data_IF_004121535768
#
_entry.id   IF_004121535768
#
_cell.length_a   1.000
_cell.length_b   1.000
_cell.length_c   1.000
_cell.angle_alpha   90.00
_cell.angle_beta   90.00
_cell.angle_gamma   90.00
#
_symmetry.space_group_name_H-M   'P 1'
#
loop_
_entity.id
_entity.type
_entity.pdbx_description
1 polymer ?
#
# COMPACT_ATOMS: atom_id res chain seq x y z
N UNK A 1 -2.58 29.55 -7.53
CA UNK A 1 -2.65 28.70 -6.64
C UNK A 1 -3.32 27.90 -7.97
N UNK A 2 -3.18 26.66 -7.77
CA UNK A 2 -3.55 25.21 -8.59
C UNK A 2 -4.49 25.59 -9.34
N UNK A 3 -4.83 25.57 -10.71
CA UNK A 3 -5.37 25.33 -11.30
C UNK A 3 -6.06 23.76 -11.55
N UNK A 4 -4.90 22.73 -11.06
CA UNK A 4 -4.71 21.39 -10.87
C UNK A 4 -6.29 21.35 -9.89
N UNK A 5 -6.06 22.23 -8.83
CA UNK A 5 -7.13 21.90 -7.32
C UNK A 5 -8.64 21.98 -8.08
N UNK A 6 -8.33 23.42 -9.02
CA UNK A 6 -10.13 23.85 -9.62
C UNK A 6 -10.56 22.77 -10.53
N UNK A 7 -9.50 22.11 -11.52
CA UNK A 7 -10.13 20.93 -12.43
C UNK A 7 -10.39 19.70 -11.66
N UNK A 8 -9.83 19.02 -10.46
CA UNK A 8 -9.58 18.02 -9.91
C UNK A 8 -11.30 18.62 -9.12
N UNK A 9 -11.34 19.59 -8.55
CA UNK A 9 -13.49 19.88 -7.72
C UNK A 9 -14.03 19.75 -8.52
N UNK A 10 -13.94 20.22 -9.72
CA UNK A 10 -15.09 20.32 -11.31
C UNK A 10 -15.54 18.72 -11.53
N UNK A 11 -13.98 18.18 -11.67
CA UNK A 11 -14.65 17.54 -12.80
C UNK A 11 -13.95 15.65 -12.15
N UNK A 12 -13.30 15.81 -11.04
CA UNK A 12 -12.98 14.05 -10.24
C UNK A 12 -13.58 14.35 -8.85
N UNK A 13 -12.76 14.08 -7.68
CA UNK A 13 -13.21 14.04 -6.19
C UNK A 13 -13.22 15.34 -5.54
N UNK A 14 -14.30 16.08 -5.38
CA UNK A 14 -14.26 17.18 -4.65
C UNK A 14 -13.78 17.31 -2.77
N UNK A 15 -14.41 15.91 -2.66
CA UNK A 15 -13.82 15.52 -1.39
C UNK A 15 -12.75 15.38 -0.89
N UNK A 16 -12.04 14.88 -2.19
CA UNK A 16 -10.22 14.35 -1.68
C UNK A 16 -9.34 15.81 -1.96
N UNK A 17 -10.00 17.15 -2.21
CA UNK A 17 -9.20 18.28 -2.79
C UNK A 17 -9.52 19.03 -1.67
N UNK A 18 -10.88 18.87 -0.67
CA UNK A 18 -11.20 19.19 0.52
C UNK A 18 -9.96 18.59 1.46
N UNK A 19 -9.91 16.94 1.76
CA UNK A 19 -8.92 16.77 2.78
C UNK A 19 -7.88 17.02 2.71
N UNK A 20 -7.44 17.03 1.50
CA UNK A 20 -5.40 17.81 1.08
C UNK A 20 -5.89 19.14 1.69
N UNK A 21 -6.90 19.89 1.15
CA UNK A 21 -6.66 21.08 1.89
C UNK A 21 -6.95 21.71 3.37
N UNK A 22 -7.40 20.59 4.01
CA UNK A 22 -7.71 20.56 5.79
C UNK A 22 -6.18 19.92 6.15
N UNK A 23 -5.60 19.40 5.52
CA UNK A 23 -4.60 18.28 6.05
C UNK A 23 -3.44 19.20 5.65
N UNK A 24 -3.15 20.40 4.75
CA UNK A 24 -2.05 21.22 4.20
C UNK A 24 -1.33 20.29 3.23
N UNK A 25 -2.21 19.40 2.66
CA UNK A 25 -1.19 18.47 1.19
C UNK A 25 -1.46 19.11 0.29
N UNK A 26 -2.31 20.13 0.36
CA UNK A 26 -2.72 20.63 -1.20
C UNK A 26 -1.06 21.61 -1.95
N UNK A 27 -0.34 21.18 -1.83
CA UNK A 27 0.98 21.76 -2.43
C UNK A 27 0.73 21.30 -4.13
N UNK A 28 1.34 22.17 -4.85
CA UNK A 28 1.96 22.15 -6.43
C UNK A 28 2.80 21.62 -6.34
N UNK A 29 3.45 20.25 -6.82
CA UNK A 29 4.58 19.75 -6.89
C UNK A 29 4.93 19.60 -8.58
N UNK A 30 5.79 20.40 -8.78
CA UNK A 30 6.45 20.30 -10.42
C UNK A 30 7.88 19.70 -10.64
N UNK A 31 8.30 18.79 -9.48
CA UNK A 31 9.60 18.05 -10.04
C UNK A 31 9.39 16.94 -8.78
N UNK A 32 10.19 16.01 -9.31
CA UNK A 32 10.83 15.18 -7.75
C UNK A 32 12.20 14.09 -8.74
N UNK A 33 12.57 13.87 -7.34
CA UNK A 33 13.72 13.16 -7.79
C UNK A 33 14.38 12.71 -6.57
N UNK A 34 14.65 10.94 -6.66
CA UNK A 34 15.03 10.27 -5.59
C UNK A 34 14.31 9.97 -4.39
N UNK A 35 14.32 10.67 -3.28
CA UNK A 35 13.71 10.86 -1.93
C UNK A 35 12.44 12.20 -2.10
N UNK A 36 12.74 12.87 -2.78
CA UNK A 36 12.19 14.41 -2.80
C UNK A 36 11.29 14.77 -4.21
N UNK A 37 10.45 15.49 -3.35
CA UNK A 37 9.14 16.64 -4.33
C UNK A 37 10.00 17.91 -3.87
N UNK A 38 9.38 18.61 -5.15
CA UNK A 38 9.77 19.83 -5.55
C UNK A 38 8.56 20.52 -5.52
N UNK A 39 8.18 21.64 -4.65
CA UNK A 39 6.85 22.66 -5.19
C UNK A 39 7.53 23.33 -6.30
N UNK A 40 6.34 24.31 -6.68
CA UNK A 40 6.05 25.51 -7.58
C UNK A 40 7.01 26.86 -6.63
N UNK A 41 7.19 26.94 -5.72
CA UNK A 41 8.13 27.97 -4.91
C UNK A 41 9.21 27.50 -4.71
N UNK A 42 9.49 25.78 -5.44
CA UNK A 42 11.04 25.76 -5.42
C UNK A 42 11.26 24.93 -4.02
N UNK A 43 10.63 24.77 -3.06
CA UNK A 43 10.46 24.05 -1.44
C UNK A 43 10.63 22.80 -1.31
N UNK A 44 11.94 21.80 -0.96
CA UNK A 44 12.19 20.69 -1.32
C UNK A 44 11.11 19.48 0.16
N UNK A 45 10.74 18.81 -0.43
CA UNK A 45 10.08 17.81 0.62
C UNK A 45 10.57 16.67 0.51
N UNK A 46 10.79 15.99 1.38
CA UNK A 46 11.26 14.33 1.69
C UNK A 46 10.10 13.39 2.00
N UNK A 47 10.56 13.10 0.88
CA UNK A 47 9.39 11.33 0.64
C UNK A 47 9.67 10.27 2.06
N UNK A 48 8.66 10.90 3.11
CA UNK A 48 8.56 9.06 3.68
C UNK A 48 7.15 8.65 3.39
N UNK A 49 6.44 8.57 2.39
CA UNK A 49 5.01 7.84 1.88
C UNK A 49 5.18 7.12 0.70
N UNK A 50 6.17 7.79 0.03
CA UNK A 50 7.21 6.95 -1.17
C UNK A 50 5.68 6.75 -2.20
N UNK A 51 4.71 7.37 -2.57
CA UNK A 51 2.88 7.03 -3.16
C UNK A 51 2.90 5.71 -2.54
N UNK A 52 2.44 5.34 -1.51
CA UNK A 52 2.42 3.94 -0.14
C UNK A 52 3.16 3.00 -0.85
N UNK A 53 4.62 3.41 -1.02
CA UNK A 53 5.04 2.09 -1.55
C UNK A 53 5.88 2.27 -2.79
N UNK A 54 4.94 2.66 -3.96
CA UNK A 54 5.08 2.73 -5.11
C UNK A 54 6.56 3.19 -5.47
N UNK A 55 7.14 4.15 -4.81
CA UNK A 55 8.16 4.64 -5.70
C UNK A 55 9.90 4.13 -4.40
N UNK A 56 9.76 2.45 -4.71
CA UNK A 56 10.41 2.06 -3.53
C UNK A 56 12.69 2.34 -4.50
N UNK A 57 12.31 2.63 -5.41
CA UNK A 57 13.88 3.29 -6.03
C UNK A 57 13.90 4.50 -5.93
N UNK A 58 13.07 4.93 -5.39
CA UNK A 58 12.85 6.56 -5.70
C UNK A 58 12.14 7.04 -6.84
N UNK A 59 11.83 8.45 -6.82
CA UNK A 59 11.11 9.20 -7.97
C UNK A 59 12.24 9.39 -9.18
N UNK A 60 11.63 9.03 -10.46
CA UNK A 60 12.09 9.47 -11.71
C UNK A 60 13.54 8.56 -11.47
N UNK A 61 13.67 7.12 -10.91
CA UNK A 61 14.77 7.15 -11.28
C UNK A 61 15.52 6.80 -12.45
N UNK A 62 17.21 6.92 -12.90
CA UNK A 62 17.58 7.41 -14.54
C UNK A 62 17.76 6.12 -15.04
N UNK A 63 18.08 4.69 -14.67
CA UNK A 63 18.15 3.24 -14.79
C UNK A 63 16.73 3.23 -15.24
N UNK A 64 15.31 3.52 -14.79
CA UNK A 64 14.03 3.17 -15.24
C UNK A 64 13.81 4.26 -16.54
N UNK A 65 13.79 5.69 -16.10
CA UNK A 65 13.74 6.38 -17.41
C UNK A 65 14.13 5.90 -18.36
N UNK A 66 15.38 5.69 -18.50
CA UNK A 66 16.26 5.12 -19.83
C UNK A 66 15.24 3.78 -19.92
N UNK A 67 15.41 2.85 -19.12
CA UNK A 67 15.06 1.78 -20.16
C UNK A 67 13.51 2.19 -20.67
N UNK A 68 12.33 3.11 -20.27
CA UNK A 68 11.55 3.57 -21.05
C UNK A 68 11.94 4.10 -22.36
N UNK A 69 12.62 5.23 -22.36
CA UNK A 69 12.81 5.69 -23.74
C UNK A 69 13.67 4.81 -24.23
N UNK A 70 14.73 4.06 -24.18
CA UNK A 70 15.31 2.64 -25.04
C UNK A 70 14.12 2.27 -25.48
N UNK A 71 12.57 1.57 -24.68
CA UNK A 71 12.16 0.78 -25.33
C UNK A 71 11.25 1.61 -26.32
N UNK A 72 10.64 2.64 -26.48
CA UNK A 72 9.62 3.63 -27.05
C UNK A 72 10.94 3.96 -28.45
N UNK A 73 11.92 4.12 -28.10
CA UNK A 73 12.60 4.52 -29.65
C UNK A 73 12.96 2.87 -30.62
N UNK A 74 12.42 1.89 -29.64
CA UNK A 74 12.68 0.61 -30.45
C UNK A 74 11.61 0.28 -31.23
N UNK A 75 10.55 1.00 -31.39
CA UNK A 75 9.07 0.67 -32.30
C UNK A 75 8.36 -0.33 -32.33
N UNK A 76 8.74 -0.88 -31.00
CA UNK A 76 7.99 -2.28 -30.97
C UNK A 76 6.51 -2.86 -31.20
N UNK A 77 5.87 -3.51 -32.12
CA UNK A 77 4.66 -3.49 -32.58
C UNK A 77 3.32 -3.40 -31.37
N UNK A 78 3.84 -3.72 -30.07
CA UNK A 78 2.96 -3.57 -28.82
C UNK A 78 1.77 -4.79 -29.56
N UNK A 79 1.47 -5.99 -29.73
CA UNK A 79 0.34 -6.68 -29.89
C UNK A 79 -0.18 -6.99 -28.96
N UNK A 80 -0.10 -6.53 -28.14
CA UNK A 80 -0.90 -6.75 -26.52
C UNK A 80 -1.44 -8.59 -26.04
N UNK A 81 -2.29 -8.93 -26.71
CA UNK A 81 -2.75 -10.08 -26.43
C UNK A 81 -1.87 -11.17 -27.60
N UNK A 82 -1.59 -10.57 -28.59
CA UNK A 82 -2.03 -11.21 -29.90
C UNK A 82 -0.37 -11.92 -30.27
N UNK A 83 0.28 -11.91 -29.18
CA UNK A 83 1.78 -12.12 -29.82
C UNK A 83 2.44 -12.11 -28.02
N UNK A 84 3.59 -13.06 -28.19
CA UNK A 84 4.35 -13.81 -27.14
C UNK A 84 5.75 -12.47 -26.75
N UNK A 85 5.74 -11.65 -26.29
CA UNK A 85 5.95 -10.47 -26.30
C UNK A 85 7.55 -11.17 -25.08
N UNK A 86 8.79 -10.67 -26.23
CA UNK A 86 10.06 -11.16 -25.47
C UNK A 86 10.37 -10.67 -24.01
N UNK A 87 9.89 -8.99 -23.98
CA UNK A 87 9.60 -8.67 -22.96
C UNK A 87 9.46 -9.08 -21.21
N UNK A 88 8.09 -9.77 -21.73
CA UNK A 88 7.24 -10.09 -20.83
C UNK A 88 7.98 -12.25 -20.28
N UNK A 89 8.40 -11.97 -21.70
CA UNK A 89 8.87 -13.80 -21.25
C UNK A 89 10.44 -13.18 -20.23
N UNK A 90 11.46 -12.26 -20.52
CA UNK A 90 12.72 -12.00 -19.64
C UNK A 90 12.21 -11.16 -18.45
N UNK A 91 11.38 -10.54 -17.93
CA UNK A 91 10.40 -10.01 -16.70
C UNK A 91 9.96 -11.29 -16.08
N UNK A 92 9.40 -12.19 -16.16
CA UNK A 92 9.25 -13.66 -15.71
C UNK A 92 10.18 -14.16 -15.30
N UNK A 93 10.82 -14.81 -16.50
CA UNK A 93 12.14 -15.58 -15.97
C UNK A 93 12.93 -14.46 -14.48
N UNK A 94 13.32 -13.66 -14.83
CA UNK A 94 13.76 -12.84 -14.05
C UNK A 94 13.17 -12.50 -12.24
N UNK A 95 11.98 -12.56 -12.58
CA UNK A 95 11.11 -12.36 -11.07
C UNK A 95 10.85 -13.66 -10.84
N UNK A 96 10.83 -14.64 -11.31
CA UNK A 96 11.01 -16.07 -11.33
C UNK A 96 12.33 -16.56 -10.75
N UNK A 97 12.95 -15.88 -10.58
CA UNK A 97 14.73 -16.36 -9.86
C UNK A 97 14.56 -15.57 -8.95
N UNK A 98 13.64 -15.10 -8.52
CA UNK A 98 13.56 -13.98 -6.79
C UNK A 98 12.31 -14.61 -6.12
N UNK A 99 11.92 -15.57 -6.50
CA UNK A 99 11.04 -16.69 -5.92
C UNK A 99 11.73 -17.76 -5.36
N UNK A 100 10.24 -18.75 -4.35
CA UNK A 100 10.79 -20.07 -3.96
C UNK A 100 10.58 -20.71 -4.87
N UNK A 101 10.89 -21.78 -5.53
CA UNK A 101 11.65 -22.91 -6.78
C UNK A 101 10.32 -23.50 -7.45
N UNK A 102 8.71 -23.64 -5.76
CA UNK A 102 8.13 -24.21 -6.38
C UNK A 102 6.93 -23.03 -7.07
N UNK A 103 7.39 -21.89 -7.30
CA UNK A 103 6.77 -21.13 -7.77
C UNK A 103 7.04 -20.63 -9.13
N UNK A 104 6.12 -21.61 -10.02
CA UNK A 104 7.05 -21.77 -12.12
C UNK A 104 6.60 -20.70 -12.78
N UNK A 105 5.32 -20.22 -12.38
CA UNK A 105 4.06 -19.50 -13.68
C UNK A 105 3.83 -17.85 -12.91
N UNK A 106 3.76 -17.43 -14.51
CA UNK A 106 3.52 -15.72 -14.04
C UNK A 106 2.57 -15.67 -14.87
N UNK A 107 1.10 -14.71 -13.98
CA UNK A 107 0.23 -14.28 -15.03
C UNK A 107 0.36 -12.40 -14.56
N UNK A 108 0.64 -11.73 -15.87
CA UNK A 108 0.85 -10.20 -15.52
C UNK A 108 0.12 -9.50 -15.82
N UNK A 109 -0.65 -8.56 -15.20
CA UNK A 109 -1.81 -7.61 -15.13
C UNK A 109 -1.35 -6.10 -14.87
N UNK A 110 -2.11 -5.10 -14.43
CA UNK A 110 -1.98 -3.69 -14.23
C UNK A 110 -1.67 -2.83 -13.22
N UNK A 111 -2.45 -3.86 -12.19
CA UNK A 111 -2.70 -3.18 -10.75
C UNK A 111 -2.37 -4.76 -9.55
N UNK A 112 -2.15 -4.33 -8.39
CA UNK A 112 -2.55 -5.23 -7.23
C UNK A 112 -3.76 -5.80 -7.28
N UNK A 113 -5.11 -4.84 -7.15
CA UNK A 113 -6.42 -5.13 -7.07
C UNK A 113 -6.75 -6.03 -8.38
N UNK A 114 -5.87 -5.84 -9.54
CA UNK A 114 -6.07 -7.26 -10.41
C UNK A 114 -5.23 -8.44 -10.46
N UNK A 115 -4.33 -8.07 -9.66
CA UNK A 115 -3.00 -9.81 -8.81
C UNK A 115 -4.14 -10.08 -8.27
N UNK A 116 -4.76 -9.68 -7.22
CA UNK A 116 -5.68 -10.19 -6.04
C UNK A 116 -6.89 -11.20 -6.58
N UNK A 117 -7.66 -10.32 -8.21
CA UNK A 117 -9.21 -10.83 -8.93
C UNK A 117 -8.28 -12.05 -9.75
N UNK A 118 -7.01 -11.97 -10.32
CA UNK A 118 -6.55 -13.26 -10.58
C UNK A 118 -6.35 -14.24 -9.50
N UNK A 119 -6.05 -14.00 -8.34
CA UNK A 119 -5.14 -14.50 -7.08
C UNK A 119 -6.36 -15.90 -7.22
N UNK A 120 -7.75 -15.13 -6.69
CA UNK A 120 -8.97 -15.69 -5.97
C UNK A 120 -9.28 -16.67 -7.14
N UNK A 121 -9.71 -16.31 -8.30
CA UNK A 121 -10.00 -17.01 -9.85
C UNK A 121 -8.95 -18.26 -9.80
N UNK A 122 -7.92 -18.15 -9.37
CA UNK A 122 -6.48 -18.99 -9.64
C UNK A 122 -7.36 -19.98 -8.37
N UNK A 123 -7.32 -19.90 -7.60
CA UNK A 123 -7.16 -20.22 -6.45
C UNK A 123 -8.37 -21.56 -6.59
N UNK A 124 -9.40 -20.34 -7.10
CA UNK A 124 -11.44 -21.44 -7.11
C UNK A 124 -11.00 -22.39 -7.64
N UNK A 125 -10.55 -22.00 -9.33
CA UNK A 125 -10.10 -23.06 -10.12
C UNK A 125 -9.47 -24.09 -9.72
N UNK A 126 -8.69 -23.88 -9.25
CA UNK A 126 -7.46 -25.38 -8.82
C UNK A 126 -7.84 -26.01 -7.95
N UNK A 127 -9.07 -25.88 -6.66
CA UNK A 127 -9.69 -26.51 -5.73
C UNK A 127 -11.33 -26.63 -6.57
N UNK A 128 -11.24 -26.16 -7.09
CA UNK A 128 -12.96 -26.36 -7.06
C UNK A 128 -14.00 -26.00 -5.90
N UNK A 129 -13.53 -25.50 -5.20
CA UNK A 129 -13.87 -24.62 -3.58
C UNK A 129 -14.31 -23.32 -3.41
N UNK A 130 -15.45 -22.72 -3.10
CA UNK A 130 -16.04 -21.84 -3.58
C UNK A 130 -15.70 -20.46 -2.38
N UNK A 131 -15.04 -20.83 -0.95
CA UNK A 131 -14.81 -20.01 -0.30
C UNK A 131 -13.41 -19.42 -0.09
N UNK A 132 -13.34 -18.04 0.33
CA UNK A 132 -11.95 -17.34 0.34
C UNK A 132 -11.89 -16.91 2.23
N UNK A 133 -10.66 -17.18 2.56
CA UNK A 133 -10.98 -16.42 4.22
C UNK A 133 -9.85 -15.50 3.96
N UNK A 134 -9.83 -13.93 4.61
CA UNK A 134 -9.35 -13.57 4.58
C UNK A 134 -8.74 -12.82 6.17
N UNK A 135 -8.03 -11.63 6.67
CA UNK A 135 -7.71 -11.06 7.72
C UNK A 135 -8.81 -9.95 8.16
N UNK A 136 -8.89 -9.89 8.93
CA UNK A 136 -9.50 -8.78 9.93
C UNK A 136 -8.66 -7.26 9.38
N UNK A 137 -9.01 -6.49 9.06
CA UNK A 137 -8.30 -4.84 8.72
C UNK A 137 -7.03 -5.03 7.31
N UNK A 138 -7.52 -5.92 7.26
CA UNK A 138 -6.29 -6.21 5.73
C UNK A 138 -6.83 -5.35 4.84
N UNK A 139 -6.21 -5.21 4.00
CA UNK A 139 -6.55 -4.18 2.18
C UNK A 139 -6.19 -4.46 0.71
N UNK A 140 -6.66 -5.52 0.12
CA UNK A 140 -6.37 -6.12 -0.93
C UNK A 140 -6.75 -5.15 -2.28
N UNK A 141 -7.13 -4.33 -2.51
CA UNK A 141 -7.82 -3.50 -3.50
C UNK A 141 -8.66 -3.20 -3.65
N UNK A 142 -9.71 -2.37 -4.16
CA UNK A 142 -10.95 -2.03 -4.00
C UNK A 142 -11.70 -2.48 -5.96
N UNK A 143 -11.25 -3.59 -7.15
CA UNK A 143 -11.84 -3.95 -7.80
C UNK A 143 -12.97 -4.58 -6.82
N UNK A 144 -14.14 -5.54 -7.34
CA UNK A 144 -15.50 -6.12 -6.97
C UNK A 144 -14.69 -7.25 -6.18
N UNK A 145 -14.22 -7.92 -6.56
CA UNK A 145 -13.54 -9.27 -5.95
C UNK A 145 -12.77 -8.98 -4.98
N UNK A 146 -11.65 -8.36 -4.91
CA UNK A 146 -10.85 -7.58 -4.28
C UNK A 146 -11.09 -7.02 -2.72
N UNK A 147 -12.16 -6.04 -2.86
CA UNK A 147 -13.20 -5.78 -2.36
C UNK A 147 -13.88 -5.99 -1.46
N UNK A 148 -14.40 -7.59 -1.87
CA UNK A 148 -14.67 -8.32 -1.55
C UNK A 148 -14.13 -9.54 -0.15
N UNK A 149 -13.10 -9.41 -0.63
CA UNK A 149 -12.11 -10.06 0.35
C UNK A 149 -11.23 -8.81 1.49
N UNK A 150 -11.37 -7.41 1.01
CA UNK A 150 -10.70 -6.37 1.74
C UNK A 150 -11.67 -6.28 3.57
N UNK A 151 -10.71 -6.42 4.29
CA UNK A 151 -11.16 -6.43 5.72
C UNK A 151 -11.90 -5.59 6.42
N UNK A 152 -12.38 -4.38 5.71
CA UNK A 152 -12.51 -2.82 6.19
C UNK A 152 -13.82 -2.40 5.74
N UNK A 153 -14.42 -2.43 6.62
CA UNK A 153 -15.85 -1.57 6.57
C UNK A 153 -16.04 -0.27 5.71
N UNK A 154 -15.13 0.14 6.19
CA UNK A 154 -15.30 2.00 5.08
C UNK A 154 -15.69 1.77 3.58
N UNK A 155 -14.48 0.91 3.25
CA UNK A 155 -14.14 0.86 1.76
C UNK A 155 -15.30 -0.16 0.82
N UNK A 156 -16.01 -0.60 1.94
CA UNK A 156 -17.47 -1.92 1.52
C UNK A 156 -18.33 -0.87 1.24
N UNK A 157 -18.68 -0.05 2.31
CA UNK A 157 -19.83 1.22 2.52
C UNK A 157 -20.69 1.12 1.38
N UNK A 158 -22.33 1.14 0.82
CA UNK A 158 -22.79 1.55 -0.31
C UNK A 158 -22.68 0.59 -1.66
N UNK A 159 -21.14 -0.42 -1.47
CA UNK A 159 -20.49 -1.34 -2.64
C UNK A 159 -21.61 -2.26 -2.74
N UNK A 160 -22.37 -3.22 -1.80
CA UNK A 160 -22.53 -4.39 -2.02
C UNK A 160 -23.68 -4.32 -2.88
N UNK A 161 -24.13 -5.84 -2.89
CA UNK A 161 -23.50 -7.06 -2.30
C UNK A 161 -22.23 -7.81 -2.72
N UNK A 162 -21.29 -7.90 -2.28
CA UNK A 162 -20.51 -8.59 -2.31
C UNK A 162 -20.30 -9.72 -2.57
N UNK A 163 -18.83 -10.89 -3.56
CA UNK A 163 -18.64 -11.95 -3.29
C UNK A 163 -19.47 -12.94 -2.22
N UNK A 164 -20.46 -14.03 -2.46
CA UNK A 164 -20.47 -14.69 -1.71
C UNK A 164 -19.17 -15.67 -0.90
N UNK A 165 -19.39 -16.39 0.12
CA UNK A 165 -18.31 -17.33 0.17
C UNK A 165 -16.75 -16.49 0.53
N UNK A 166 -17.25 -15.43 1.55
CA UNK A 166 -15.63 -14.57 2.12
C UNK A 166 -15.76 -15.15 3.52
N UNK A 167 -15.04 -15.43 4.17
CA UNK A 167 -15.05 -15.26 6.00
C UNK A 167 -13.53 -14.58 6.01
N UNK A 168 -13.95 -13.82 7.55
CA UNK A 168 -12.72 -13.25 8.01
C UNK A 168 -12.50 -13.97 9.25
N UNK A 169 -11.25 -13.95 9.68
CA UNK A 169 -10.75 -14.01 11.12
C UNK A 169 -9.28 -13.05 11.35
N UNK A 170 -9.15 -12.88 13.06
CA UNK A 170 -8.71 -11.61 13.44
C UNK A 170 -6.92 -12.49 12.91
N UNK A 171 -6.61 -11.25 12.98
CA UNK A 171 -4.99 -11.97 13.18
C UNK A 171 -5.01 -12.46 14.49
N UNK A 172 -3.65 -14.01 14.30
CA UNK A 172 -3.62 -14.45 15.18
C UNK A 172 -4.54 -15.47 16.32
N UNK A 173 -5.68 -15.44 15.46
CA UNK A 173 -6.67 -16.23 15.36
C UNK A 173 -6.89 -17.46 15.08
N UNK A 174 -5.86 -18.48 15.07
CA UNK A 174 -5.67 -20.14 14.77
C UNK A 174 -7.28 -20.47 14.79
N UNK A 175 -7.61 -20.71 16.11
CA UNK A 175 -8.91 -21.47 16.46
C UNK A 175 -10.23 -20.86 15.44
N UNK A 176 -10.23 -19.73 14.97
CA UNK A 176 -11.35 -19.39 14.25
C UNK A 176 -11.02 -19.70 12.66
N UNK A 177 -9.48 -19.29 12.91
CA UNK A 177 -9.38 -20.39 11.41
C UNK A 177 -9.54 -21.75 11.05
N UNK A 178 -9.24 -22.91 11.84
CA UNK A 178 -9.37 -23.93 12.35
C UNK A 178 -11.11 -24.48 11.76
N UNK A 179 -12.06 -23.51 12.65
CA UNK A 179 -13.11 -23.68 12.69
C UNK A 179 -13.67 -23.89 10.91
N UNK A 180 -13.23 -23.05 10.88
CA UNK A 180 -13.83 -22.27 9.44
C UNK A 180 -12.80 -23.39 7.98
N UNK A 181 -11.77 -23.93 8.49
CA UNK A 181 -11.29 -24.80 7.58
C UNK A 181 -11.93 -26.31 7.47
N UNK A 182 -12.73 -26.78 8.68
CA UNK A 182 -13.22 -28.25 8.32
C UNK A 182 -14.45 -28.15 8.17
N UNK A 183 -14.80 -27.37 7.36
CA UNK A 183 -16.38 -27.05 6.96
C UNK A 183 -15.90 -27.47 5.33
N UNK A 184 -14.26 -27.68 4.78
CA UNK A 184 -13.79 -28.79 3.73
C UNK A 184 -14.32 -27.62 2.36
N UNK A 185 -14.75 -26.29 1.98
CA UNK A 185 -15.00 -25.90 1.37
C UNK A 185 -14.22 -24.41 0.67
N UNK A 186 -13.12 -24.16 1.50
CA UNK A 186 -12.32 -23.11 1.30
C UNK A 186 -11.05 -23.56 0.53
N UNK A 187 -11.50 -22.67 -0.85
CA UNK A 187 -10.01 -22.59 -1.76
C UNK A 187 -9.02 -21.60 -1.14
N UNK A 188 -8.98 -20.93 -0.81
CA UNK A 188 -7.46 -20.38 -0.24
C UNK A 188 -7.54 -19.00 1.02
N UNK A 189 -6.47 -19.03 2.11
CA UNK A 189 -6.26 -18.12 2.90
C UNK A 189 -5.62 -17.27 2.20
N UNK A 190 -5.83 -15.87 2.16
CA UNK A 190 -5.46 -14.60 1.66
C UNK A 190 -5.47 -13.67 2.66
N UNK A 191 -3.82 -13.53 3.17
CA UNK A 191 -3.42 -12.69 3.64
C UNK A 191 -2.07 -11.75 2.86
N UNK A 192 -1.75 -9.96 3.90
CA UNK A 192 -0.64 -9.56 3.94
C UNK A 192 0.43 -10.09 4.92
N UNK A 193 1.90 -10.46 4.75
CA UNK A 193 2.93 -11.07 5.67
C UNK A 193 2.78 -9.97 6.32
N UNK A 194 2.68 -8.77 6.12
CA UNK A 194 2.99 -7.32 7.11
C UNK A 194 1.39 -6.46 6.58
N UNK A 195 0.97 -6.73 7.23
CA UNK A 195 -0.33 -5.86 7.05
C UNK A 195 0.02 -3.92 6.44
N UNK A 196 -0.75 -3.87 5.20
CA UNK A 196 -0.36 -2.37 4.39
C UNK A 196 -1.03 -1.21 5.76
N UNK A 197 -2.55 -1.67 6.64
CA UNK A 197 -2.82 -1.04 7.11
C UNK A 197 -2.29 -1.18 8.66
N UNK A 198 -1.56 -0.19 9.31
CA UNK A 198 -1.34 -0.58 10.86
C UNK A 198 0.03 -1.15 10.99
N UNK A 199 0.46 -1.18 9.96
CA UNK A 199 1.88 -2.47 9.98
C UNK A 199 1.92 -3.57 10.95
N UNK A 200 0.67 -4.26 11.04
CA UNK A 200 0.55 -5.24 12.22
C UNK A 200 0.83 -6.78 11.25
N UNK A 201 1.40 -7.41 12.18
CA UNK A 201 1.98 -9.18 12.33
C UNK A 201 1.69 -9.79 13.28
N UNK A 202 1.96 -10.95 12.91
CA UNK A 202 1.33 -11.73 14.38
C UNK A 202 2.66 -12.27 14.99
N UNK A 203 2.51 -12.32 16.17
CA UNK A 203 3.97 -13.89 17.16
C UNK A 203 4.29 -14.24 16.02
N UNK A 204 5.62 -14.92 16.73
CA UNK A 204 6.23 -15.61 15.59
C UNK A 204 6.14 -16.83 15.07
N UNK A 205 5.12 -17.90 15.48
CA UNK A 205 4.46 -18.88 15.38
C UNK A 205 3.25 -19.26 13.83
N UNK A 206 2.15 -18.21 14.54
CA UNK A 206 0.94 -18.01 13.63
C UNK A 206 1.15 -18.20 12.72
N UNK A 207 1.88 -17.78 11.35
CA UNK A 207 2.15 -18.07 9.93
C UNK A 207 2.25 -19.49 9.65
N UNK A 208 3.59 -19.98 10.64
CA UNK A 208 3.70 -21.91 10.74
C UNK A 208 2.60 -22.39 11.04
N UNK A 209 1.73 -22.49 12.19
CA UNK A 209 0.44 -22.44 12.24
C UNK A 209 -0.54 -22.72 11.20
N UNK A 210 -0.66 -21.58 10.93
CA UNK A 210 -1.28 -21.41 9.54
C UNK A 210 -1.26 -22.01 8.41
N UNK A 211 -0.29 -22.02 8.12
CA UNK A 211 0.13 -22.39 6.38
C UNK A 211 0.10 -24.24 6.70
N UNK A 212 0.61 -24.65 8.71
CA UNK A 212 0.45 -26.28 8.50
C UNK A 212 -1.61 -26.32 8.84
N UNK A 213 -2.13 -25.83 8.88
CA UNK A 213 -4.04 -26.03 8.77
C UNK A 213 -4.37 -26.18 7.90
N UNK A 214 -3.70 -25.00 6.74
CA UNK A 214 -4.23 -25.01 5.50
C UNK A 214 -4.03 -26.15 4.50
N UNK A 215 -2.46 -26.48 4.95
CA UNK A 215 -1.77 -27.36 4.21
C UNK A 215 -2.92 -28.95 4.41
N UNK A 216 -3.08 -29.15 5.56
CA UNK A 216 -4.12 -30.23 6.08
C UNK A 216 -5.26 -30.17 5.44
N UNK A 217 -5.61 -28.91 5.32
CA UNK A 217 -7.29 -28.71 4.60
C UNK A 217 -6.93 -29.07 3.01
N UNK A 218 -6.27 -29.20 2.33
CA UNK A 218 -6.15 -28.70 0.90
C UNK A 218 -6.31 -27.39 0.93
N UNK A 219 -6.57 -26.20 1.48
CA UNK A 219 -6.49 -25.20 1.06
C UNK A 219 -5.17 -24.00 0.47
N UNK A 220 -5.30 -23.63 -0.32
CA UNK A 220 -4.46 -22.91 -0.81
C UNK A 220 -4.02 -21.40 0.06
N UNK A 221 -2.72 -21.27 0.13
CA UNK A 221 -1.96 -19.83 0.52
C UNK A 221 -1.78 -19.13 -0.28
N UNK A 222 -2.41 -17.28 -0.20
CA UNK A 222 -2.31 -16.31 -1.26
C UNK A 222 -1.38 -15.52 -0.47
N UNK A 223 -0.33 -15.06 -0.88
CA UNK A 223 0.43 -14.15 -0.03
C UNK A 223 0.23 -12.51 -0.67
N UNK A 224 -0.11 -12.08 -0.55
CA UNK A 224 -0.07 -10.58 -0.80
C UNK A 224 1.07 -9.90 -0.48
N UNK A 225 1.70 -9.70 -1.68
CA UNK A 225 3.20 -9.35 -1.37
C UNK A 225 3.00 -7.47 -1.75
N UNK A 226 1.91 -7.34 -1.96
CA UNK A 226 1.88 -5.95 -3.36
C UNK A 226 2.67 -4.57 -2.45
N UNK A 227 2.34 -4.44 -0.96
CA UNK A 227 3.44 -3.80 -0.35
C UNK A 227 4.11 -4.09 0.25
N UNK A 228 4.42 -5.19 0.82
CA UNK A 228 5.55 -5.80 1.48
C UNK A 228 6.99 -6.21 0.61
N UNK A 229 6.45 -6.47 -0.51
CA UNK A 229 7.47 -7.14 -1.59
C UNK A 229 8.56 -6.12 -1.98
N UNK A 230 9.55 -6.90 -2.66
CA UNK A 230 10.22 -6.18 -3.77
C UNK A 230 10.91 -5.26 -2.87
N UNK A 231 11.58 -6.19 -1.75
CA UNK A 231 12.53 -5.30 -1.23
C UNK A 231 12.21 -4.23 0.70
N UNK A 232 10.83 -3.94 0.05
CA UNK A 232 10.52 -3.15 1.24
C UNK A 232 10.53 -3.38 2.59
N UNK A 233 10.51 -4.57 3.16
CA UNK A 233 10.43 -5.56 4.73
C UNK A 233 12.02 -5.97 4.73
N UNK A 234 12.91 -5.31 4.29
CA UNK A 234 14.81 -5.65 3.79
C UNK A 234 14.77 -7.32 3.43
N UNK A 235 13.84 -7.86 2.69
CA UNK A 235 13.95 -9.04 2.19
C UNK A 235 13.44 -8.98 1.19
N UNK A 236 13.49 -10.03 -0.31
CA UNK A 236 12.87 -9.71 -1.32
C UNK A 236 11.49 -10.06 -1.15
N UNK A 237 10.76 -10.62 -0.50
CA UNK A 237 9.42 -10.90 -0.04
C UNK A 237 9.30 -10.86 1.01
N UNK A 238 8.05 -10.18 2.11
CA UNK A 238 7.41 -10.10 3.49
C UNK A 238 7.43 -11.58 3.64
N UNK A 239 7.23 -12.17 3.25
CA UNK A 239 6.67 -13.83 3.60
C UNK A 239 8.25 -14.55 4.06
N UNK A 240 9.38 -13.91 3.75
CA UNK A 240 10.58 -14.58 3.72
C UNK A 240 10.86 -14.66 5.36
N UNK A 241 10.24 -13.55 6.10
CA UNK A 241 10.43 -13.61 7.50
C UNK A 241 9.92 -14.28 8.38
N UNK A 242 9.30 -15.30 7.83
CA UNK A 242 8.47 -16.27 8.54
C UNK A 242 8.92 -17.81 7.85
N UNK A 243 9.71 -17.80 6.81
CA UNK A 243 10.14 -19.04 5.83
C UNK A 243 8.77 -19.80 5.30
N UNK A 244 7.82 -18.70 5.20
CA UNK A 244 6.66 -18.95 4.66
C UNK A 244 6.68 -20.26 3.08
N UNK A 245 5.71 -21.20 2.76
CA UNK A 245 6.35 -21.36 1.56
C UNK A 245 4.33 -21.05 0.78
N UNK A 246 4.12 -20.08 0.47
CA UNK A 246 2.53 -19.54 -0.24
C UNK A 246 2.50 -20.13 -1.89
N UNK A 247 1.59 -20.61 -2.04
CA UNK A 247 1.05 -21.28 -3.36
C UNK A 247 0.62 -20.20 -4.18
N UNK A 248 0.39 -19.20 -4.11
CA UNK A 248 -0.11 -18.04 -4.91
C UNK A 248 0.53 -16.27 -4.65
N UNK A 249 1.42 -15.61 -4.92
CA UNK A 249 1.70 -14.52 -4.49
C UNK A 249 1.16 -13.23 -5.20
N UNK A 250 0.67 -12.30 -5.15
CA UNK A 250 0.85 -11.36 -5.45
C UNK A 250 1.66 -10.26 -5.46
N UNK A 251 1.81 -9.72 -6.50
CA UNK A 251 2.90 -8.70 -7.01
C UNK A 251 2.66 -7.13 -7.78
N UNK A 252 3.04 -5.75 -7.16
CA UNK A 252 2.32 -4.67 -7.93
C UNK A 252 3.09 -3.72 -7.51
N UNK A 253 2.64 -2.47 -7.88
CA UNK A 253 3.54 -0.95 -6.82
C UNK A 253 4.88 -0.95 -7.37
N UNK A 254 5.68 -1.24 -6.94
CA UNK A 254 7.04 -1.14 -6.74
C UNK A 254 7.55 -1.79 -8.13
N UNK A 255 7.27 -2.87 -8.63
CA UNK A 255 7.74 -3.59 -9.69
C UNK A 255 8.07 -3.09 -10.68
N UNK A 256 7.12 -1.47 -11.59
CA UNK A 256 7.53 -0.89 -12.28
C UNK A 256 8.22 -0.05 -11.75
N UNK A 257 9.23 0.39 -10.74
CA UNK A 257 9.68 1.40 -10.66
C UNK A 257 8.55 2.67 -9.72
N UNK A 258 7.48 2.47 -10.37
CA UNK A 258 6.56 3.50 -9.81
C UNK A 258 6.20 4.71 -11.72
N UNK A 259 6.63 3.73 -12.33
CA UNK A 259 6.11 4.38 -13.59
C UNK A 259 5.24 4.13 -14.31
N UNK A 260 5.29 3.05 -14.71
CA UNK A 260 4.18 2.41 -15.77
C UNK A 260 3.30 1.41 -14.50
N UNK A 261 2.13 1.48 -14.70
CA UNK A 261 0.81 0.84 -13.85
C UNK A 261 1.48 -1.45 -14.42
N UNK A 262 1.81 -1.81 -13.18
CA UNK A 262 2.14 -3.08 -13.30
C UNK A 262 1.87 -3.82 -12.22
N UNK A 263 1.20 -5.29 -12.38
CA UNK A 263 0.85 -6.24 -11.37
C UNK A 263 1.23 -7.27 -11.85
N UNK A 264 1.36 -8.77 -11.16
CA UNK A 264 1.61 -10.07 -11.05
C UNK A 264 0.94 -10.85 -10.10
N UNK A 265 0.52 -12.12 -10.84
CA UNK A 265 -0.16 -13.10 -9.83
C UNK A 265 1.06 -14.37 -10.28
N UNK A 266 2.14 -14.59 -9.37
CA UNK A 266 2.92 -15.57 -9.34
C UNK A 266 2.32 -16.96 -8.49
N UNK A 267 2.59 -17.93 -9.23
CA UNK A 267 1.64 -18.99 -8.94
C UNK A 267 2.74 -21.03 -8.82
N UNK A 268 2.50 -21.75 -8.46
CA UNK A 268 2.94 -23.36 -8.84
C UNK A 268 2.34 -23.50 -10.21
N UNK A 269 2.96 -24.01 -11.02
CA UNK A 269 2.99 -24.29 -12.42
C UNK A 269 1.69 -25.67 -12.43
N UNK A 270 0.95 -25.90 -11.27
CA UNK A 270 -0.39 -26.93 -11.30
C UNK A 270 -1.16 -25.94 -11.24
N UNK A 271 -1.12 -25.07 -10.39
CA UNK A 271 -2.07 -24.12 -10.07
C UNK A 271 -2.50 -23.62 -11.59
N UNK A 272 -1.93 -23.00 -12.46
CA UNK A 272 -1.76 -21.87 -13.71
C UNK A 272 -2.47 -23.03 -14.52
N UNK A 273 -1.84 -24.18 -14.52
CA UNK A 273 -2.38 -25.14 -15.27
C UNK A 273 -3.91 -25.49 -15.44
N UNK A 274 -4.54 -25.71 -14.24
CA UNK A 274 -5.84 -25.88 -13.90
C UNK A 274 -7.01 -24.83 -14.85
N UNK A 275 -6.28 -23.57 -14.61
CA UNK A 275 -6.62 -22.29 -15.47
C UNK A 275 -7.10 -22.57 -17.01
N UNK A 276 -5.87 -22.52 -17.58
CA UNK A 276 -5.27 -22.61 -18.78
C UNK A 276 -4.90 -23.79 -19.31
N UNK A 277 -6.05 -24.86 -19.08
CA UNK A 277 -5.71 -26.21 -19.36
C UNK A 277 -6.05 -26.86 -20.82
N UNK A 278 -7.12 -26.19 -21.51
CA UNK A 278 -6.77 -26.42 -22.76
C UNK A 278 -7.16 -25.23 -24.18
N UNK A 279 -6.94 -25.46 -25.02
CA UNK A 279 -6.73 -24.57 -26.27
C UNK A 279 -8.09 -23.28 -26.36
N UNK A 280 -8.99 -23.93 -25.89
CA UNK A 280 -10.26 -23.02 -25.59
C UNK A 280 -10.66 -22.43 -24.16
N UNK A 281 -9.52 -22.56 -23.40
CA UNK A 281 -9.22 -21.55 -22.05
C UNK A 281 -8.48 -20.90 -22.60
N UNK A 282 -7.50 -20.84 -23.40
CA UNK A 282 -5.76 -19.94 -23.50
C UNK A 282 -6.35 -18.79 -23.01
N UNK A 283 -7.20 -17.83 -23.46
CA UNK A 283 -7.79 -16.22 -23.12
C UNK A 283 -9.16 -16.17 -21.82
N UNK A 284 -9.56 -17.31 -21.26
CA UNK A 284 -10.26 -17.49 -19.99
C UNK A 284 -10.07 -16.28 -18.75
N UNK A 285 -8.75 -16.16 -18.78
CA UNK A 285 -8.44 -14.88 -18.11
C UNK A 285 -7.03 -14.02 -18.44
N UNK A 286 -7.26 -12.58 -19.12
CA UNK A 286 -6.68 -12.04 -19.57
C UNK A 286 -6.47 -10.45 -19.28
N UNK A 287 -5.48 -9.79 -19.36
CA UNK A 287 -5.63 -8.29 -19.41
C UNK A 287 -4.93 -7.94 -20.85
N UNK A 288 -6.09 -6.72 -21.57
CA UNK A 288 -5.19 -6.54 -22.44
C UNK A 288 -4.55 -5.71 -22.13
N UNK A 289 -3.46 -4.74 -21.06
CA UNK A 289 -1.99 -4.09 -21.24
C UNK A 289 -1.52 -4.93 -20.00
N UNK A 290 -1.63 -6.19 -19.73
CA UNK A 290 -1.06 -6.62 -18.59
C UNK A 290 0.50 -7.38 -18.87
N UNK A 291 0.78 -7.20 -20.48
CA UNK A 291 2.14 -7.71 -20.79
C UNK A 291 2.47 -6.59 -21.58
N UNK A 292 2.39 -5.07 -21.67
CA UNK A 292 2.88 -4.33 -22.52
C UNK A 292 4.10 -3.82 -21.94
N UNK A 293 4.91 -3.68 -23.41
CA UNK A 293 6.36 -3.82 -23.32
C UNK A 293 6.98 -2.21 -22.37
N UNK A 294 6.28 -1.28 -22.59
CA UNK A 294 6.88 -0.67 -21.15
C UNK A 294 6.83 -0.82 -20.03
N UNK A 295 5.90 -1.56 -19.26
CA UNK A 295 5.45 -2.04 -17.93
C UNK A 295 6.80 -2.95 -17.84
N UNK A 296 6.99 -4.38 -19.05
CA UNK A 296 7.96 -5.41 -18.85
C UNK A 296 9.42 -4.46 -19.33
N UNK A 297 9.46 -3.53 -19.61
CA UNK A 297 11.12 -2.54 -19.49
C UNK A 297 11.18 -2.28 -18.24
N UNK A 298 10.06 -1.30 -17.56
CA UNK A 298 10.34 -1.30 -16.24
C UNK A 298 10.48 -1.92 -15.36
N UNK A 299 9.51 -2.99 -15.26
CA UNK A 299 9.71 -4.28 -14.36
C UNK A 299 11.23 -4.71 -14.24
N UNK A 300 11.67 -5.31 -15.84
CA UNK A 300 13.53 -5.37 -15.49
C UNK A 300 14.24 -4.36 -14.88
N UNK A 301 13.74 -3.32 -15.27
CA UNK A 301 15.11 -2.18 -14.94
C UNK A 301 15.10 -2.11 -13.54
N UNK A 302 13.59 -1.92 -12.66
CA UNK A 302 13.87 -1.84 -11.44
C UNK A 302 13.86 -3.15 -10.67
N UNK A 303 13.85 -4.96 -11.21
CA UNK A 303 14.79 -5.61 -10.46
C UNK A 303 16.02 -5.24 -10.59
N UNK A 304 16.51 -4.92 -11.78
CA UNK A 304 18.14 -4.49 -12.14
C UNK A 304 18.82 -3.55 -10.43
N UNK A 305 17.60 -2.45 -10.05
CA UNK A 305 18.11 -1.07 -9.97
C UNK A 305 17.92 -1.94 -8.21
N UNK A 306 16.98 -2.93 -7.86
CA UNK A 306 17.11 -3.26 -6.52
C UNK A 306 18.38 -4.18 -6.40
N UNK A 307 18.44 -4.85 -6.84
CA UNK A 307 19.61 -5.90 -6.94
C UNK A 307 21.00 -5.05 -7.28
N UNK A 308 21.43 -4.61 -8.16
CA UNK A 308 22.71 -3.80 -8.59
C UNK A 308 23.21 -2.41 -6.95
N UNK A 309 21.93 -2.10 -6.98
CA UNK A 309 22.16 -0.67 -5.81
C UNK A 309 22.20 -1.19 -4.39
N UNK A 310 21.73 -3.07 -4.65
CA UNK A 310 21.74 -3.21 -2.97
C UNK A 310 20.55 -2.74 -1.93
N UNK A 311 19.09 -2.31 -2.83
CA UNK A 311 18.34 -1.67 -1.86
C UNK A 311 17.64 -2.86 -0.74
N UNK A 312 17.50 -3.61 -0.64
CA UNK A 312 17.29 -4.29 0.39
C UNK A 312 17.94 -4.39 1.44
N UNK A 313 19.37 -4.61 1.09
CA UNK A 313 20.16 -4.59 2.13
C UNK A 313 19.84 -2.91 2.43
N UNK A 314 19.76 -2.16 2.13
CA UNK A 314 20.00 -0.34 2.44
C UNK A 314 18.39 -0.72 3.40
N UNK A 315 17.53 -1.17 2.63
CA UNK A 315 16.19 -1.36 3.63
C UNK A 315 16.43 -2.32 4.96
N UNK A 316 16.54 -3.11 5.31
CA UNK A 316 16.71 -3.99 5.96
C UNK A 316 17.72 -3.16 7.29
N UNK A 317 18.88 -2.68 6.94
CA UNK A 317 19.98 -1.99 7.59
C UNK A 317 19.72 -0.92 8.31
N UNK A 318 18.71 0.47 7.49
CA UNK A 318 18.20 1.46 7.60
C UNK A 318 17.00 1.60 8.54
N UNK A 319 16.11 0.28 8.40
CA UNK A 319 15.01 -0.29 8.93
C UNK A 319 14.98 -0.40 10.60
N UNK A 320 16.02 -1.10 10.69
CA UNK A 320 16.32 -1.43 11.69
C UNK A 320 17.52 -0.36 12.75
N UNK A 321 18.19 0.14 11.64
CA UNK A 321 18.12 1.73 12.99
C UNK A 321 17.07 2.97 13.21
N UNK A 322 16.30 2.68 11.89
CA UNK A 322 15.16 3.81 11.79
C UNK A 322 14.28 3.25 13.07
N UNK A 323 14.15 2.20 13.82
CA UNK A 323 13.18 1.01 14.36
C UNK A 323 13.65 1.89 15.80
N UNK A 324 15.02 1.47 15.71
CA UNK A 324 15.92 1.65 16.64
C UNK A 324 15.41 3.13 17.79
N UNK A 325 16.11 3.89 16.81
CA UNK A 325 16.11 5.54 17.35
C UNK A 325 14.51 5.84 17.23
N UNK A 326 13.62 5.27 16.71
CA UNK A 326 11.95 5.80 17.15
C UNK A 326 11.61 5.02 18.22
N UNK A 327 12.27 4.04 18.75
CA UNK A 327 11.81 3.29 19.66
C UNK A 327 12.52 4.14 21.37
N UNK A 328 13.70 4.30 20.90
CA UNK A 328 14.31 5.20 21.78
C UNK A 328 13.93 6.55 22.59
N UNK A 329 12.70 7.28 21.14
CA UNK A 329 11.96 8.43 21.72
C UNK A 329 10.98 8.22 22.54
N UNK A 330 10.21 6.74 23.13
CA UNK A 330 9.46 6.19 24.03
C UNK A 330 9.90 6.58 25.09
N UNK A 331 10.94 7.24 25.85
CA UNK A 331 11.47 7.17 27.04
C UNK A 331 11.27 8.68 27.17
N UNK A 332 11.25 9.69 26.00
CA UNK A 332 11.19 10.91 26.27
C UNK A 332 9.43 11.23 26.05
N UNK A 333 8.36 10.52 25.31
CA UNK A 333 7.28 10.61 24.76
C UNK A 333 6.34 9.25 25.19
N UNK A 334 6.32 9.50 26.23
CA UNK A 334 5.38 8.81 27.08
C UNK A 334 4.05 8.03 26.31
N UNK A 335 3.31 9.05 24.80
CA UNK A 335 2.22 9.16 24.23
C UNK A 335 2.31 7.92 23.18
N UNK A 336 3.90 7.22 22.97
CA UNK A 336 4.30 6.77 21.84
C UNK A 336 3.75 4.95 22.77
N UNK A 337 2.71 4.42 21.97
CA UNK A 337 2.67 3.15 22.98
C UNK A 337 3.69 2.27 22.35
N UNK A 338 3.80 1.65 20.98
CA UNK A 338 4.18 1.02 19.85
C UNK A 338 5.35 1.27 18.60
N UNK A 339 6.53 1.11 18.63
CA UNK A 339 7.43 1.38 17.28
C UNK A 339 7.25 0.18 16.98
N UNK A 340 6.91 -0.30 15.68
CA UNK A 340 7.03 -1.71 15.11
C UNK A 340 7.10 -1.66 13.29
N UNK A 341 8.20 -3.03 13.03
CA UNK A 341 7.81 -2.62 11.19
C UNK A 341 9.09 -3.74 11.14
N UNK A 342 9.18 -3.86 9.64
CA UNK A 342 9.72 -4.61 8.81
C UNK A 342 11.03 -4.30 7.94
N UNK A 343 12.59 -3.81 7.63
CA UNK A 343 12.72 -3.19 6.97
C UNK A 343 12.53 -1.65 7.29
N UNK A 344 11.97 -0.80 5.79
CA UNK A 344 11.40 0.12 5.90
C UNK A 344 10.01 0.25 5.59
N UNK A 345 8.84 -0.45 5.76
CA UNK A 345 7.75 -0.64 6.80
C UNK A 345 7.63 -0.10 8.15
N UNK A 346 7.42 0.83 8.25
CA UNK A 346 7.44 1.25 9.93
C UNK A 346 6.05 1.77 10.28
N UNK A 347 5.79 1.43 11.76
CA UNK A 347 4.63 1.75 12.25
C UNK A 347 4.96 2.86 13.76
N UNK A 348 4.47 3.45 13.77
CA UNK A 348 4.22 4.10 15.76
C UNK A 348 2.96 4.54 15.30
N UNK A 349 2.88 4.11 16.30
CA UNK A 349 1.32 3.60 17.14
C UNK A 349 1.49 4.68 18.68
N UNK A 350 0.34 5.58 18.68
CA UNK A 350 0.02 6.35 19.60
C UNK A 350 -1.32 5.82 20.88
N UNK A 351 -1.29 5.90 21.74
CA UNK A 351 -2.12 5.76 22.71
C UNK A 351 -2.33 6.73 24.11
N UNK A 352 -3.59 6.62 24.75
CA UNK A 352 -4.24 8.02 25.33
C UNK A 352 -3.18 8.41 26.66
N UNK A 353 -2.52 9.86 26.34
CA UNK A 353 -1.80 10.34 27.23
C UNK A 353 -1.87 10.87 28.57
N UNK A 354 -0.76 10.65 29.77
CA UNK A 354 -1.00 10.35 31.04
C UNK A 354 -1.42 12.08 31.34
N UNK A 355 -0.37 13.06 30.53
CA UNK A 355 -0.80 14.21 31.12
C UNK A 355 -2.07 14.84 30.95
N UNK A 356 -3.13 15.67 31.57
CA UNK A 356 -4.64 16.10 31.73
C UNK A 356 -4.72 16.86 30.59
N UNK A 357 -3.85 17.40 30.20
CA UNK A 357 -3.89 18.55 28.93
C UNK A 357 -4.19 18.10 27.34
N UNK A 358 -3.17 16.63 27.68
CA UNK A 358 -3.09 16.29 26.60
C UNK A 358 -4.45 14.90 26.41
N UNK A 359 -4.58 14.54 27.27
CA UNK A 359 -5.40 13.27 27.74
C UNK A 359 -6.70 13.92 27.23
N UNK A 360 -7.43 14.96 27.81
CA UNK A 360 -8.51 15.86 27.12
C UNK A 360 -8.48 16.02 25.68
N UNK A 361 -7.55 16.54 25.06
CA UNK A 361 -7.35 16.90 24.00
C UNK A 361 -7.68 14.89 22.71
N UNK A 362 -6.92 14.07 23.57
CA UNK A 362 -7.00 13.18 23.10
C UNK A 362 -8.78 12.69 23.11
N UNK A 363 -9.03 12.66 24.58
CA UNK A 363 -10.85 12.28 24.41
C UNK A 363 -11.52 13.43 23.49
N UNK A 364 -11.26 14.25 23.05
CA UNK A 364 -12.04 15.45 22.26
C UNK A 364 -12.03 15.08 20.90
N UNK A 365 -10.84 14.64 20.36
CA UNK A 365 -10.20 14.17 19.11
C UNK A 365 -11.02 12.85 18.62
N UNK A 366 -10.89 12.06 19.99
CA UNK A 366 -11.75 10.38 19.65
C UNK A 366 -13.17 10.31 19.52
N UNK A 367 -13.83 11.36 20.11
CA UNK A 367 -15.39 11.40 19.92
C UNK A 367 -15.64 12.34 18.46
N UNK A 368 -14.77 12.39 17.70
CA UNK A 368 -14.78 13.24 16.38
C UNK A 368 -14.24 11.77 15.17
N UNK A 369 -13.23 11.51 15.19
CA UNK A 369 -12.18 10.31 14.61
C UNK A 369 -11.25 9.83 15.54
N UNK A 370 -10.92 8.40 15.50
CA UNK A 370 -10.20 8.12 16.19
C UNK A 370 -8.31 8.42 15.04
N UNK A 371 -8.19 8.76 13.56
CA UNK A 371 -7.59 9.05 13.07
C UNK A 371 -7.12 10.70 13.45
N UNK A 372 -7.63 11.50 13.55
CA UNK A 372 -7.77 13.16 14.15
C UNK A 372 -6.07 13.54 15.05
N UNK A 373 -5.75 12.78 15.78
CA UNK A 373 -4.50 12.84 17.16
C UNK A 373 -3.27 12.41 16.02
N UNK A 374 -3.22 11.58 15.19
CA UNK A 374 -2.25 11.05 14.57
C UNK A 374 -2.02 12.70 13.56
N UNK A 375 -3.01 13.28 13.19
CA UNK A 375 -2.52 14.22 12.01
C UNK A 375 -1.85 15.58 12.83
N UNK A 376 -1.97 15.41 14.23
CA UNK A 376 -1.40 16.54 15.25
C UNK A 376 -0.06 16.75 14.82
N UNK A 377 0.65 15.08 14.78
CA UNK A 377 1.65 15.48 14.36
C UNK A 377 2.29 15.23 12.95
N UNK A 378 1.70 14.89 11.71
CA UNK A 378 1.67 14.90 10.57
C UNK A 378 1.36 16.09 10.10
N UNK A 379 0.58 16.97 10.20
CA UNK A 379 0.46 18.23 9.75
C UNK A 379 2.02 19.29 10.37
N UNK A 380 2.65 19.23 11.20
CA UNK A 380 3.67 19.52 11.68
C UNK A 380 4.85 19.41 11.00
N UNK A 381 5.01 17.87 10.53
CA UNK A 381 5.83 17.24 9.70
C UNK A 381 6.04 17.75 8.47
N UNK A 382 4.24 17.95 7.61
CA UNK A 382 4.65 18.32 6.58
C UNK A 382 5.08 20.23 7.00
N UNK A 383 4.24 20.56 7.63
CA UNK A 383 4.35 22.63 7.65
C UNK A 383 5.54 22.74 8.09
N UNK A 384 6.33 22.29 8.85
CA UNK A 384 7.59 23.04 9.73
C UNK A 384 8.79 22.22 8.88
N UNK A 385 8.54 21.25 9.05
CA UNK A 385 9.61 20.14 8.79
C UNK A 385 9.51 19.18 6.64
N UNK A 386 8.87 19.72 6.33
CA UNK A 386 8.41 19.58 4.74
C UNK A 386 8.51 18.40 4.70
N UNK A 387 8.16 17.20 5.61
CA UNK A 387 8.04 15.37 5.43
C UNK A 387 6.95 15.13 5.03
N UNK A 388 6.90 14.26 4.42
CA UNK A 388 5.95 13.70 3.90
C UNK A 388 5.24 12.53 4.30
N UNK A 389 4.20 11.92 5.37
CA UNK A 389 3.79 11.33 6.31
C UNK A 389 2.25 11.01 5.82
N UNK A 390 2.22 10.16 6.49
CA UNK A 390 0.22 9.55 6.25
C UNK A 390 -0.12 8.79 8.11
N UNK A 391 -1.07 8.79 8.41
CA UNK A 391 -2.16 7.88 9.21
C UNK A 391 -2.15 6.54 8.51
N UNK A 392 -2.09 5.38 9.18
CA UNK A 392 -1.33 3.92 8.60
C UNK A 392 -3.38 3.55 7.99
N UNK A 393 -3.88 4.04 8.63
CA UNK A 393 -5.71 3.54 8.11
C UNK A 393 -6.71 4.06 8.53
N UNK A 394 -8.16 3.99 8.46
CA UNK A 394 -9.12 4.85 8.96
C UNK A 394 -9.54 4.52 10.17
N UNK A 395 -9.38 5.66 11.14
CA UNK A 395 -9.70 5.24 12.59
C UNK A 395 -8.39 4.70 13.22
N UNK A 396 -7.23 4.97 12.87
CA UNK A 396 -6.01 4.56 13.33
C UNK A 396 -5.29 5.70 14.30
N UNK A 397 -4.71 5.53 15.42
CA UNK A 397 -3.49 6.21 16.06
C UNK A 397 -2.58 5.40 15.78
N UNK A 398 -2.35 5.65 14.24
CA UNK A 398 -0.48 4.77 14.07
C UNK A 398 -0.11 6.10 12.86
N UNK A 399 1.03 6.26 12.71
CA UNK A 399 1.69 7.27 11.61
C UNK A 399 2.09 5.63 10.79
N UNK A 400 2.41 5.70 9.60
CA UNK A 400 2.90 4.76 8.75
C UNK A 400 3.85 5.83 7.81
N UNK A 401 5.19 4.99 8.40
CA UNK A 401 6.59 5.66 7.15
C UNK A 401 6.87 4.40 6.53
N UNK A 402 7.21 5.09 4.98
CA UNK A 402 7.37 4.21 3.71
C UNK A 402 8.33 4.75 3.35
N UNK A 403 9.64 5.21 3.58
CA UNK A 403 10.53 5.93 2.37
C UNK A 403 10.52 5.04 1.18
N UNK A 404 11.60 6.20 0.34
CA UNK A 404 12.20 4.95 -0.90
C UNK A 404 13.21 4.52 0.28
N UNK A 405 13.78 3.30 -1.04
CA UNK A 405 15.07 2.58 -0.37
C UNK A 405 15.80 3.02 -0.98
N UNK A 406 15.91 4.16 -1.31
CA UNK A 406 17.36 4.54 -1.87
C UNK A 406 17.68 5.69 -0.62
N UNK A 407 16.97 5.95 0.73
CA UNK A 407 17.22 6.61 1.39
C UNK A 407 18.85 6.58 2.17
N UNK A 408 19.04 7.57 2.75
CA UNK A 408 20.79 7.04 3.65
C UNK A 408 20.21 7.66 5.44
N UNK A 409 21.44 7.38 6.11
CA UNK A 409 21.53 7.50 7.84
C UNK A 409 21.15 9.50 7.52
N UNK A 410 21.51 10.35 7.13
CA UNK A 410 20.96 11.78 6.69
C UNK A 410 19.44 11.90 6.74
N UNK A 411 18.94 11.07 5.68
CA UNK A 411 17.37 11.22 5.61
C UNK A 411 16.53 10.60 6.85
N UNK A 412 17.31 9.57 7.68
CA UNK A 412 16.98 8.82 8.67
C UNK A 412 17.16 9.99 10.07
N UNK A 413 18.49 10.37 9.92
CA UNK A 413 18.15 11.04 11.28
C UNK A 413 17.80 12.42 11.25
N UNK A 414 17.49 13.24 9.84
CA UNK A 414 16.38 14.31 9.64
C UNK A 414 15.05 14.22 10.34
N UNK A 415 14.83 12.99 9.81
CA UNK A 415 13.12 12.44 9.76
C UNK A 415 12.86 12.19 11.61
N UNK A 416 13.83 11.66 12.82
CA UNK A 416 13.91 10.98 13.55
C UNK A 416 13.71 13.09 14.33
N UNK A 417 14.63 13.47 14.22
CA UNK A 417 15.39 14.64 15.08
C UNK A 417 13.24 15.30 14.41
N UNK A 418 13.02 15.67 13.20
CA UNK A 418 11.80 16.70 12.87
C UNK A 418 10.50 15.82 14.07
N UNK A 419 10.65 14.47 14.26
CA UNK A 419 9.68 13.50 14.45
C UNK A 419 9.57 14.00 15.93
N UNK A 420 10.66 13.62 16.69
CA UNK A 420 10.94 14.39 18.54
C UNK A 420 10.50 15.56 18.19
N UNK A 421 11.02 16.84 17.45
CA UNK A 421 10.21 18.39 17.74
C UNK A 421 9.05 18.19 17.30
N UNK A 422 8.20 17.33 16.46
CA UNK A 422 6.64 17.41 16.17
C UNK A 422 6.42 16.94 17.47
N UNK A 423 6.40 15.76 17.84
CA UNK A 423 6.14 15.61 19.32
C UNK A 423 6.15 16.32 20.13
N UNK A 424 7.29 17.14 20.46
CA UNK A 424 7.59 17.90 21.80
C UNK A 424 6.43 19.19 21.57
N UNK A 425 6.04 20.09 20.05
CA UNK A 425 4.94 20.68 20.07
C UNK A 425 3.54 20.48 20.35
N UNK A 426 3.32 18.91 20.24
CA UNK A 426 1.93 18.29 20.83
C UNK A 426 1.67 18.70 22.47
N UNK A 427 2.59 18.69 22.75
CA UNK A 427 2.55 18.82 24.19
C UNK A 427 2.45 20.44 25.07
N UNK A 428 2.80 21.19 23.81
CA UNK A 428 2.04 23.08 24.20
C UNK A 428 0.83 23.04 23.68
N UNK A 429 0.08 22.54 24.78
CA UNK A 429 -1.29 23.00 24.02
C UNK A 429 -2.01 24.35 24.14
N UNK A 430 -2.89 24.71 22.88
CA UNK A 430 -3.39 24.51 22.39
C UNK A 430 -2.70 24.78 21.11
N UNK A 431 -1.59 25.01 20.72
CA UNK A 431 -1.07 25.21 19.55
C UNK A 431 -1.23 24.31 18.03
N UNK A 432 -1.05 22.90 18.05
CA UNK A 432 -1.43 22.43 16.76
C UNK A 432 -2.71 22.26 16.59
N UNK A 433 -4.15 22.57 17.67
CA UNK A 433 -5.20 22.12 17.52
C UNK A 433 -5.73 23.76 17.02
N UNK A 434 -5.17 24.10 17.25
CA UNK A 434 -5.81 26.03 17.49
C UNK A 434 -5.54 25.82 15.75
N UNK A 435 -4.22 25.33 15.19
CA UNK A 435 -3.93 25.23 13.33
C UNK A 435 -4.83 24.66 12.91
N UNK A 436 -4.93 23.09 13.32
CA UNK A 436 -6.09 22.27 12.69
C UNK A 436 -7.12 22.89 12.74
N UNK A 437 -8.02 23.42 13.80
CA UNK A 437 -9.43 24.03 13.70
C UNK A 437 -8.87 25.70 13.23
N UNK A 438 -7.83 26.44 12.85
CA UNK A 438 -7.80 28.01 12.33
C UNK A 438 -8.14 27.54 10.76
N UNK A 439 -7.43 26.34 10.07
CA UNK A 439 -7.12 25.54 9.00
C UNK A 439 -8.39 25.40 8.42
N UNK A 440 -9.71 24.75 9.85
CA UNK A 440 -11.14 23.93 9.32
C UNK A 440 -11.91 25.47 9.27
N UNK A 441 -11.58 25.97 10.33
CA UNK A 441 -12.73 27.04 10.33
C UNK A 441 -12.95 28.36 9.29
N UNK A 442 -11.37 28.72 9.12
CA UNK A 442 -11.20 29.61 8.17
C UNK A 442 -11.86 28.99 6.88
N UNK A 443 -11.61 28.09 6.64
CA UNK A 443 -12.06 27.55 5.34
C UNK A 443 -13.92 27.47 5.44
N UNK A 444 -14.29 27.25 6.36
CA UNK A 444 -15.61 27.48 6.39
C UNK A 444 -16.72 28.64 6.06
N UNK A 445 -15.33 29.72 6.09
CA UNK A 445 -16.32 30.78 6.22
C UNK A 445 -16.03 31.40 5.19
N UNK A 446 -15.20 30.86 4.46
CA UNK A 446 -14.33 31.10 3.18
C UNK A 446 -15.59 30.24 1.85
N UNK A 447 -16.39 29.53 2.95
CA UNK A 447 -17.63 28.87 1.97
C UNK A 447 -19.17 30.10 1.86
N UNK A 448 -18.94 30.40 3.02
CA UNK A 448 -20.26 30.86 3.12
C UNK A 448 -20.24 32.54 2.13
N UNK A 449 -19.33 33.03 1.89
CA UNK A 449 -18.78 34.39 0.90
C UNK A 449 -19.19 33.68 -0.10
N UNK A 450 -19.06 32.82 -1.08
CA UNK A 450 -19.26 32.30 -2.80
C UNK A 450 -20.79 32.29 -2.71
N UNK A 451 -21.54 33.39 -3.87
CA UNK A 451 -22.30 33.48 -3.82
C UNK A 451 -23.45 32.10 -4.74
N UNK A 452 -24.35 31.76 -3.85
CA UNK A 452 -24.91 30.57 -4.75
C UNK A 452 -25.29 30.69 -6.10
N UNK A 453 -24.07 30.09 -7.16
CA UNK A 453 -24.88 29.81 -8.32
C UNK A 453 -25.80 29.06 -8.47
N UNK A 454 -27.35 29.79 -8.98
CA UNK A 454 -28.09 28.72 -9.71
C UNK A 454 -28.47 27.57 -9.47
N UNK A 455 -28.87 27.26 -8.84
CA UNK A 455 -29.81 26.07 -8.82
C UNK A 455 -30.59 25.09 -10.08
N UNK A 456 -29.41 24.62 -11.22
CA UNK A 456 -30.20 23.77 -11.88
C UNK A 456 -30.60 22.56 -11.36
N UNK A 457 -32.08 22.55 -11.37
CA UNK A 457 -32.34 21.08 -10.86
C UNK A 457 -32.20 20.11 -11.96
N UNK A 458 -31.80 18.97 -11.20
CA UNK A 458 -31.65 17.81 -12.24
C UNK A 458 -32.76 17.55 -13.51
N UNK A 459 -32.78 17.09 -14.48
CA UNK A 459 -33.67 16.85 -15.69
C UNK A 459 -34.16 15.26 -15.59
N UNK A 460 -35.37 14.95 -15.05
CA UNK A 460 -35.48 13.54 -15.18
C UNK A 460 -35.71 13.18 -16.36
N UNK A 461 -34.65 11.60 -16.22
CA UNK A 461 -34.48 10.83 -16.82
C UNK A 461 -36.16 9.43 -16.94
N UNK A 462 -36.64 10.73 -18.26
CA UNK A 462 -38.06 9.31 -18.10
C UNK A 462 -37.24 8.28 -19.15
N UNK A 463 -37.72 6.65 -18.99
CA UNK A 463 -37.98 5.66 -19.15
C UNK A 463 -37.79 5.78 -20.77
#
# INVERSE_FOLDING_TARGET
MGENYDLHTRHLNPMLVEVLRITGFDKVYVRAEGAYLYDNGGQEYLDFLSGYGVFAMGRNHPTIKKAICDTLDLDLPNMVQLDCSLLSGLLAEALLKKVPSHLEAIFFCNSGTEAVEGAIKFARAATGRPKIISLKGCYHGLSYGSLSVTGSANFQEGFGPFLADVARVRLGDLEGLEKLLKKENVAAFLFEPVQGKGVNYPSDDFYEKMQALCRAHGTLVICDEVQSGLGRTGKWWGFQHWNLEPDIVTVAKSLSGGFVPCGAVVTRRAIYQKVFSRLDRAVVHSSTFGRNNLAMACGLAALDVLENEKLIENSAALGQKLLQKLDALRAKHSLIKEVRGKGLMIAIEFHEPTQLALKFTWRVLHRIDHGLFAQLVIVPLLSQHRILTQVAGHNMDVIKILPPLIITEKEVDYFVNAFDEALQGCRRFPGPILELARNTAFRRLKRKDRPNGSDSKPAAIRS
#
